data_IF_549924664740
#
_entry.id   IF_549924664740
#
_cell.length_a   1.000
_cell.length_b   1.000
_cell.length_c   1.000
_cell.angle_alpha   90.00
_cell.angle_beta   90.00
_cell.angle_gamma   90.00
#
_symmetry.space_group_name_H-M   'P 1'
#
loop_
_entity.id
_entity.type
_entity.pdbx_description
1 polymer ?
#
# COMPACT_ATOMS: atom_id res chain seq x y z
N UNK A 1 -43.20 -5.27 -18.99
CA UNK A 1 -42.33 -5.46 -18.10
C UNK A 1 -42.91 -4.33 -16.96
N UNK A 2 -42.43 -5.17 -15.55
CA UNK A 2 -42.83 -4.14 -14.41
C UNK A 2 -44.28 -3.66 -14.16
N UNK A 3 -45.07 -3.75 -13.68
CA UNK A 3 -46.10 -3.65 -12.56
C UNK A 3 -46.15 -3.62 -11.68
N UNK A 4 -45.55 -2.49 -10.31
CA UNK A 4 -45.74 -2.78 -8.89
C UNK A 4 -47.10 -2.80 -8.53
N UNK A 5 -47.38 -3.38 -7.50
CA UNK A 5 -48.67 -3.86 -6.74
C UNK A 5 -48.26 -4.43 -5.15
N UNK A 6 -47.88 -2.85 -4.34
CA UNK A 6 -47.98 -3.20 -3.09
C UNK A 6 -49.41 -4.05 -2.49
N UNK A 7 -49.35 -4.97 -1.68
CA UNK A 7 -50.39 -5.85 -1.18
C UNK A 7 -50.47 -5.04 0.27
N UNK A 8 -51.23 -3.80 0.67
CA UNK A 8 -51.25 -3.72 2.07
C UNK A 8 -52.53 -4.91 2.60
N UNK A 9 -51.70 -5.65 4.04
CA UNK A 9 -53.22 -6.60 4.70
C UNK A 9 -53.17 -5.89 6.09
N UNK A 10 -54.74 -5.52 6.21
CA UNK A 10 -55.62 -5.09 7.13
C UNK A 10 -56.18 -5.91 7.91
N UNK A 11 -55.30 -6.43 9.09
CA UNK A 11 -56.46 -7.12 10.13
C UNK A 11 -57.86 -7.10 10.92
N UNK A 12 -58.85 -7.24 10.19
CA UNK A 12 -60.15 -7.25 10.89
C UNK A 12 -61.03 -7.87 10.10
N UNK A 13 -61.31 -9.13 10.32
CA UNK A 13 -62.62 -9.91 9.25
C UNK A 13 -63.02 -11.08 10.45
N UNK A 14 -63.01 -11.26 11.74
CA UNK A 14 -63.09 -12.47 12.38
C UNK A 14 -64.34 -12.17 13.34
N UNK A 15 -65.43 -12.19 12.73
CA UNK A 15 -66.79 -11.93 13.47
C UNK A 15 -67.87 -13.49 12.54
N UNK A 16 -68.85 -13.55 13.19
CA UNK A 16 -69.30 -14.18 12.71
C UNK A 16 -69.33 -15.98 11.75
N UNK A 17 -69.85 -16.94 11.73
CA UNK A 17 -71.17 -17.64 12.53
C UNK A 17 -70.76 -18.62 13.57
N UNK A 18 -71.71 -18.86 14.90
CA UNK A 18 -71.72 -19.65 15.75
C UNK A 18 -72.06 -21.54 15.13
N UNK A 19 -71.78 -22.09 16.58
CA UNK A 19 -72.01 -23.51 16.19
C UNK A 19 -71.44 -24.98 16.80
N UNK A 20 -71.93 -25.62 17.95
CA UNK A 20 -71.53 -26.64 18.75
C UNK A 20 -70.37 -27.29 19.42
N UNK A 21 -70.90 -27.89 20.58
CA UNK A 21 -70.06 -27.97 21.37
C UNK A 21 -69.02 -29.54 21.08
N UNK A 22 -67.88 -30.05 21.20
CA UNK A 22 -67.06 -31.44 21.98
C UNK A 22 -65.94 -30.71 22.54
N UNK A 23 -66.02 -30.88 23.61
CA UNK A 23 -64.80 -31.25 24.45
C UNK A 23 -64.05 -32.63 24.25
N UNK A 24 -63.08 -32.27 25.00
CA UNK A 24 -61.95 -33.43 24.66
C UNK A 24 -60.64 -33.28 23.43
N UNK A 25 -59.49 -32.69 23.12
CA UNK A 25 -58.61 -33.03 24.67
C UNK A 25 -57.63 -32.12 24.33
N UNK A 26 -57.01 -32.12 25.71
CA UNK A 26 -55.81 -31.07 26.08
C UNK A 26 -54.44 -31.78 24.81
N UNK A 27 -53.51 -31.34 24.89
CA UNK A 27 -52.59 -31.25 23.99
C UNK A 27 -52.56 -31.14 22.62
N UNK A 28 -52.00 -29.89 22.48
CA UNK A 28 -50.93 -28.80 21.59
C UNK A 28 -50.47 -27.79 22.21
N UNK A 29 -49.57 -27.78 23.09
CA UNK A 29 -48.89 -26.98 23.58
C UNK A 29 -47.82 -26.65 21.85
N UNK A 30 -47.91 -25.48 21.60
CA UNK A 30 -47.51 -24.97 20.62
C UNK A 30 -45.76 -24.92 21.39
N UNK A 31 -44.91 -26.04 21.01
CA UNK A 31 -43.74 -26.51 21.40
C UNK A 31 -43.16 -24.81 20.75
N UNK A 32 -42.66 -24.34 21.34
CA UNK A 32 -41.60 -23.34 20.78
C UNK A 32 -40.83 -23.76 19.63
N UNK A 33 -41.57 -23.66 18.16
CA UNK A 33 -40.28 -24.00 17.51
C UNK A 33 -39.49 -22.74 17.44
N UNK A 34 -38.38 -23.33 16.88
CA UNK A 34 -36.78 -22.65 16.81
C UNK A 34 -37.52 -20.94 16.61
N UNK A 35 -37.61 -20.10 17.12
CA UNK A 35 -37.33 -18.40 17.08
C UNK A 35 -36.31 -18.83 16.03
N UNK A 36 -36.22 -18.58 14.28
CA UNK A 36 -35.61 -17.88 13.43
C UNK A 36 -35.40 -16.34 14.01
N UNK A 37 -34.04 -16.97 15.17
CA UNK A 37 -33.45 -16.11 15.97
C UNK A 37 -32.30 -15.13 14.74
N UNK A 38 -33.25 -14.44 13.87
CA UNK A 38 -32.90 -13.22 13.11
C UNK A 38 -31.92 -13.57 12.73
N UNK A 39 -31.53 -14.41 11.21
CA UNK A 39 -30.29 -14.56 10.49
C UNK A 39 -30.71 -13.07 9.48
N UNK A 40 -30.35 -11.67 10.41
CA UNK A 40 -30.60 -10.51 10.33
C UNK A 40 -29.53 -10.34 8.92
N UNK A 41 -29.31 -10.45 7.65
CA UNK A 41 -28.60 -10.42 6.77
C UNK A 41 -28.01 -8.81 6.53
N UNK A 42 -27.01 -8.55 7.61
CA UNK A 42 -26.13 -7.13 7.75
C UNK A 42 -25.95 -6.64 6.36
N UNK A 43 -26.47 -5.82 5.67
CA UNK A 43 -26.43 -5.21 4.30
C UNK A 43 -24.61 -4.87 4.56
N UNK A 44 -24.01 -5.43 3.88
CA UNK A 44 -22.23 -5.50 4.07
C UNK A 44 -21.89 -3.81 3.09
N UNK A 45 -21.49 -3.16 3.13
CA UNK A 45 -21.03 -1.79 2.25
C UNK A 45 -19.89 -2.45 1.43
N UNK A 46 -19.35 -3.54 1.51
CA UNK A 46 -18.36 -3.61 0.15
C UNK A 46 -19.38 -4.77 -0.97
N UNK A 47 -20.65 -4.94 -0.77
CA UNK A 47 -21.10 -5.76 -1.65
C UNK A 47 -20.91 -5.06 -3.12
N UNK A 48 -20.98 -3.58 -3.22
CA UNK A 48 -20.76 -2.45 -4.51
C UNK A 48 -19.58 -2.79 -4.76
N UNK A 49 -18.26 -3.05 -4.44
CA UNK A 49 -17.18 -3.19 -4.92
C UNK A 49 -16.41 -1.91 -4.52
N UNK A 50 -16.47 -0.84 -3.62
CA UNK A 50 -16.04 -0.07 -3.80
C UNK A 50 -14.09 0.57 -3.67
N UNK A 51 -13.54 -0.09 -3.19
CA UNK A 51 -12.39 -0.25 -3.66
C UNK A 51 -11.35 -0.90 -5.30
N UNK A 52 -10.97 0.24 -5.47
CA UNK A 52 -10.20 -0.18 -7.17
C UNK A 52 -8.88 -0.89 -7.01
N UNK A 53 -8.08 -1.05 -7.89
CA UNK A 53 -6.91 -2.06 -8.08
C UNK A 53 -6.54 -3.02 -7.02
N UNK A 54 -7.34 -4.14 -7.61
CA UNK A 54 -6.98 -5.24 -6.37
C UNK A 54 -7.47 -4.63 -4.36
N UNK A 55 -7.71 -3.78 -4.35
CA UNK A 55 -8.50 -3.51 -3.07
C UNK A 55 -9.12 -3.92 -2.30
N UNK A 56 -8.45 -4.47 -1.38
CA UNK A 56 -9.72 -5.10 -0.50
C UNK A 56 -10.87 -4.40 0.36
N UNK A 57 -12.19 -4.73 0.30
CA UNK A 57 -13.00 -4.21 1.29
C UNK A 57 -13.08 -4.52 2.35
N UNK A 58 -13.08 -3.72 3.70
CA UNK A 58 -13.23 -4.25 4.59
C UNK A 58 -14.03 -3.44 5.62
N UNK A 59 -15.67 -3.92 6.56
CA UNK A 59 -16.41 -2.91 6.85
C UNK A 59 -15.81 -2.40 8.41
N UNK A 60 -15.84 -1.35 8.38
CA UNK A 60 -15.26 -0.17 9.41
C UNK A 60 -16.26 0.38 10.21
N UNK A 61 -16.40 -0.12 11.95
CA UNK A 61 -17.47 0.34 12.66
C UNK A 61 -17.42 2.00 12.77
N UNK A 62 -16.57 2.78 11.90
CA UNK A 62 -16.47 4.48 12.07
C UNK A 62 -17.26 4.93 10.83
N UNK A 63 -16.18 4.41 10.11
CA UNK A 63 -16.34 5.01 8.20
C UNK A 63 -17.64 4.20 7.86
N UNK A 64 -18.04 2.93 7.93
CA UNK A 64 -18.89 2.41 7.42
C UNK A 64 -17.90 1.00 6.93
N UNK A 65 -17.04 1.37 6.09
CA UNK A 65 -15.83 0.77 5.16
C UNK A 65 -14.49 1.33 5.29
N UNK A 66 -13.50 0.47 5.20
CA UNK A 66 -11.78 1.24 4.40
C UNK A 66 -12.01 0.32 3.64
N UNK A 67 -10.75 0.65 2.53
CA UNK A 67 -9.91 -0.27 1.19
C UNK A 67 -8.55 -0.07 2.04
N UNK A 68 -8.40 -1.62 2.32
CA UNK A 68 -6.78 -2.13 2.29
C UNK A 68 -6.15 -2.01 0.47
N UNK A 69 -5.39 -1.20 0.29
CA UNK A 69 -4.95 -0.95 -1.09
C UNK A 69 -3.83 -2.08 -1.43
N UNK A 70 -4.05 -2.57 -2.57
CA UNK A 70 -2.93 -3.29 -3.13
C UNK A 70 -1.65 -2.68 -3.53
N UNK A 71 -0.75 -3.39 -3.30
CA UNK A 71 1.02 -2.89 -3.03
C UNK A 71 0.77 -1.86 -4.91
N UNK A 72 1.51 -0.77 -4.37
CA UNK A 72 1.41 0.37 -5.45
C UNK A 72 0.55 1.07 -5.36
N UNK A 73 -0.39 1.17 -4.74
CA UNK A 73 -1.67 2.01 -4.90
C UNK A 73 -1.98 2.61 -3.78
N UNK A 74 -2.82 3.60 -3.13
CA UNK A 74 -2.97 4.84 -2.84
C UNK A 74 -4.46 5.17 -2.55
N UNK A 75 -4.76 5.99 -2.09
CA UNK A 75 -5.97 7.25 -1.65
C UNK A 75 -7.20 6.31 -1.28
N UNK A 76 -8.38 6.57 -0.76
CA UNK A 76 -9.33 6.07 0.27
C UNK A 76 -10.12 4.84 -0.75
N UNK A 77 -9.98 5.18 -2.01
CA UNK A 77 -10.62 3.71 -2.78
C UNK A 77 -9.51 3.49 -3.87
N UNK A 78 -8.29 3.11 -3.18
CA UNK A 78 -7.10 2.78 -3.83
C UNK A 78 -6.58 3.25 -5.22
N UNK A 79 -7.36 4.29 -5.85
CA UNK A 79 -8.14 4.67 -6.73
C UNK A 79 -6.02 5.41 -7.53
N UNK A 80 -5.26 5.69 -6.86
CA UNK A 80 -4.43 6.82 -7.08
C UNK A 80 -3.43 5.99 -7.08
N UNK A 81 -2.43 5.41 -8.24
CA UNK A 81 -1.20 4.67 -8.60
C UNK A 81 -0.29 5.91 -7.24
N UNK A 82 0.43 4.79 -6.76
CA UNK A 82 2.05 5.17 -5.55
C UNK A 82 2.81 5.53 -7.03
N UNK A 83 3.33 7.18 -6.31
CA UNK A 83 4.78 7.27 -7.20
C UNK A 83 5.43 7.30 -6.24
N UNK A 84 6.49 6.43 -6.58
CA UNK A 84 7.84 5.74 -5.97
C UNK A 84 9.00 6.52 -5.88
N UNK A 85 8.98 7.50 -6.27
CA UNK A 85 10.20 8.49 -6.65
C UNK A 85 9.81 10.06 -6.07
N UNK A 86 8.25 10.03 -5.33
CA UNK A 86 8.10 11.94 -4.63
C UNK A 86 8.77 11.77 -3.60
N UNK A 87 9.25 10.69 -2.96
CA UNK A 87 10.06 10.60 -1.60
C UNK A 87 11.88 11.70 -2.25
N UNK A 88 12.49 11.48 -3.70
CA UNK A 88 13.15 11.43 -4.11
C UNK A 88 14.28 10.04 -2.98
N UNK A 89 14.25 9.34 -3.46
CA UNK A 89 14.88 7.93 -2.41
C UNK A 89 16.44 8.04 -3.22
N UNK A 90 16.84 7.95 -4.03
CA UNK A 90 18.02 8.42 -5.03
C UNK A 90 19.08 9.90 -4.12
N UNK A 91 19.98 9.48 -3.22
CA UNK A 91 20.69 9.92 -2.79
C UNK A 91 22.09 10.78 -4.06
N UNK A 92 23.17 11.67 -2.98
CA UNK A 92 23.89 12.09 -4.69
C UNK A 92 23.77 12.41 -5.62
N UNK A 93 22.69 12.99 -6.22
CA UNK A 93 22.31 13.67 -7.43
C UNK A 93 22.03 12.61 -8.31
N UNK A 94 21.40 11.15 -7.85
CA UNK A 94 21.26 10.07 -8.75
C UNK A 94 19.78 10.13 -8.93
N UNK A 95 19.15 10.06 -10.33
CA UNK A 95 18.31 10.32 -10.64
C UNK A 95 17.05 8.80 -10.33
N UNK A 96 15.90 9.15 -9.59
CA UNK A 96 15.21 7.76 -9.62
C UNK A 96 14.00 7.99 -10.69
N UNK A 97 14.32 6.30 -11.14
CA UNK A 97 13.34 5.97 -12.24
C UNK A 97 12.58 5.03 -12.20
N UNK A 98 10.90 5.33 -12.40
CA UNK A 98 9.70 4.75 -11.86
C UNK A 98 9.42 3.42 -13.13
N UNK A 99 9.16 2.30 -12.49
CA UNK A 99 8.65 1.45 -13.03
C UNK A 99 7.66 1.24 -13.17
N UNK A 100 6.52 1.73 -14.26
CA UNK A 100 4.95 1.73 -14.13
C UNK A 100 4.64 0.06 -14.12
N UNK A 101 5.19 -0.61 -14.48
CA UNK A 101 4.08 -1.82 -14.71
C UNK A 101 4.48 -2.69 -12.67
N UNK A 102 5.66 -2.64 -13.00
CA UNK A 102 5.91 -3.26 -11.27
C UNK A 102 6.10 -2.19 -9.69
N UNK A 103 5.85 -1.15 -9.90
CA UNK A 103 5.78 0.00 -9.17
C UNK A 103 6.84 -0.38 -8.22
N UNK A 104 7.84 -0.71 -8.76
CA UNK A 104 9.02 -0.43 -8.07
C UNK A 104 9.85 0.50 -8.56
N UNK A 105 10.83 1.71 -7.91
CA UNK A 105 11.84 2.25 -8.76
C UNK A 105 13.53 1.58 -9.12
N UNK A 106 13.96 2.34 -9.62
CA UNK A 106 15.42 2.03 -9.40
C UNK A 106 15.93 3.25 -9.55
N UNK A 107 17.56 3.82 -8.82
CA UNK A 107 18.52 4.51 -8.87
C UNK A 107 19.50 4.72 -10.15
N UNK A 108 19.44 5.90 -10.86
CA UNK A 108 20.75 5.88 -12.26
C UNK A 108 21.73 7.02 -11.21
N UNK A 109 23.02 6.26 -10.95
CA UNK A 109 23.90 7.51 -10.25
C UNK A 109 24.53 8.07 -11.16
N UNK A 110 25.27 9.19 -10.02
CA UNK A 110 26.31 9.89 -11.17
C UNK A 110 27.53 8.91 -11.01
N UNK A 111 28.50 9.33 -11.82
CA UNK A 111 29.90 8.76 -11.70
C UNK A 111 30.30 9.10 -10.38
N UNK A 112 31.02 8.14 -9.76
CA UNK A 112 31.34 7.89 -8.82
C UNK A 112 30.67 7.49 -7.10
N UNK A 113 29.54 7.36 -7.55
CA UNK A 113 28.44 6.72 -6.58
C UNK A 113 28.06 5.32 -7.08
N UNK A 114 27.74 4.26 -6.10
CA UNK A 114 26.97 3.28 -6.30
C UNK A 114 26.32 2.88 -4.92
N UNK A 115 25.71 1.81 -4.86
CA UNK A 115 24.30 1.08 -4.40
C UNK A 115 23.10 1.76 -4.60
N UNK A 116 21.93 0.47 -3.80
CA UNK A 116 20.41 0.86 -4.61
C UNK A 116 19.81 2.35 -4.54
N UNK A 117 20.40 3.22 -3.71
CA UNK A 117 20.04 4.99 -3.65
C UNK A 117 21.70 5.73 -3.79
N UNK A 118 22.02 5.14 -4.57
CA UNK A 118 23.53 5.71 -4.95
C UNK A 118 24.19 6.66 -3.34
N UNK A 119 24.05 5.96 -2.46
CA UNK A 119 24.76 6.77 -1.45
C UNK A 119 26.05 5.83 -0.26
N UNK A 120 26.81 4.69 -1.55
CA UNK A 120 27.95 4.81 -1.29
C UNK A 120 28.94 5.64 -2.75
N UNK A 121 29.99 6.15 -2.04
CA UNK A 121 30.94 6.86 -2.85
C UNK A 121 32.14 5.70 -3.22
N UNK A 122 32.30 5.74 -3.95
CA UNK A 122 33.33 4.66 -4.54
C UNK A 122 34.91 5.21 -4.46
N UNK A 123 35.35 4.58 -3.39
CA UNK A 123 36.80 4.77 -3.29
C UNK A 123 37.71 4.55 -4.18
N UNK A 124 38.05 5.62 -5.23
CA UNK A 124 38.77 5.90 -6.14
C UNK A 124 40.67 5.47 -6.42
N UNK A 125 40.90 5.45 -4.79
CA UNK A 125 42.02 5.26 -4.48
C UNK A 125 42.59 3.24 -4.38
N UNK A 126 41.44 2.36 -3.91
CA UNK A 126 41.35 0.88 -4.22
C UNK A 126 41.99 0.41 -5.38
N UNK A 127 41.57 1.28 -6.71
CA UNK A 127 41.85 0.81 -7.45
C UNK A 127 43.19 1.61 -8.28
N UNK A 128 43.19 2.83 -7.95
CA UNK A 128 44.12 3.93 -8.53
C UNK A 128 45.12 4.01 -7.37
N UNK A 129 46.61 3.48 -7.54
CA UNK A 129 47.54 3.44 -6.71
C UNK A 129 48.21 4.49 -6.90
N UNK A 130 48.53 5.60 -5.97
CA UNK A 130 49.92 6.76 -6.13
C UNK A 130 51.36 6.03 -6.60
N UNK A 131 52.04 6.75 -7.09
CA UNK A 131 53.70 6.40 -7.09
C UNK A 131 54.22 7.08 -5.79
N UNK A 132 55.82 6.84 -6.06
CA UNK A 132 56.84 7.54 -5.10
C UNK A 132 56.31 7.43 -3.90
N UNK A 133 55.90 6.91 -3.37
CA UNK A 133 55.00 7.50 -2.13
C UNK A 133 53.91 9.07 -1.55
N UNK A 134 53.60 9.00 -2.70
CA UNK A 134 52.22 10.06 -2.45
C UNK A 134 50.92 9.28 -1.91
N UNK A 135 50.59 10.10 -0.95
CA UNK A 135 49.07 10.08 -0.56
C UNK A 135 48.15 10.01 -1.44
N UNK A 136 47.65 8.87 -2.04
CA UNK A 136 45.96 9.23 -2.32
C UNK A 136 45.15 9.46 -1.54
N UNK A 137 44.18 10.52 -2.19
CA UNK A 137 43.21 11.29 -2.16
C UNK A 137 41.75 10.90 -2.46
N UNK A 138 40.99 10.41 -1.77
CA UNK A 138 39.37 9.95 -2.62
C UNK A 138 38.85 11.28 -3.12
N UNK A 139 37.98 10.53 -4.09
CA UNK A 139 37.17 12.27 -4.97
C UNK A 139 36.15 11.65 -5.41
N UNK A 140 34.72 12.37 -6.03
CA UNK A 140 34.05 12.03 -6.65
C UNK A 140 33.97 11.84 -8.13
N UNK A 141 34.53 10.12 -8.73
CA UNK A 141 34.48 9.38 -9.39
C UNK A 141 35.99 10.17 -10.19
N UNK A 142 37.13 10.49 -9.43
CA UNK A 142 38.73 10.62 -9.36
C UNK A 142 39.42 10.42 -7.84
N UNK A 143 40.56 10.58 -8.60
CA UNK A 143 41.33 10.77 -7.43
C UNK A 143 42.55 11.93 -7.30
N UNK A 144 42.96 12.01 -5.92
CA UNK A 144 44.26 13.11 -5.95
C UNK A 144 45.40 12.43 -5.15
N UNK A 145 46.58 12.60 -5.98
CA UNK A 145 47.85 12.10 -5.52
C UNK A 145 48.84 13.25 -4.72
N UNK A 146 48.88 13.47 -3.40
CA UNK A 146 50.02 14.63 -2.85
C UNK A 146 51.05 13.95 -2.85
N UNK A 147 51.74 14.57 -3.38
CA UNK A 147 53.06 14.03 -3.22
C UNK A 147 54.13 14.95 -1.60
N UNK A 148 54.90 14.05 -1.52
CA UNK A 148 55.57 14.25 0.21
C UNK A 148 56.45 15.84 -0.62
N UNK A 149 56.95 16.50 0.22
CA UNK A 149 57.51 17.73 0.22
C UNK A 149 58.76 17.66 -0.26
N UNK A 150 59.35 16.36 -0.17
CA UNK A 150 60.87 16.13 -0.95
C UNK A 150 60.93 15.83 -2.70
N UNK A 151 59.39 15.55 -3.04
CA UNK A 151 59.30 15.34 -4.45
C UNK A 151 58.34 16.73 -5.62
N UNK A 152 57.98 17.80 -4.51
CA UNK A 152 58.07 19.02 -5.24
C UNK A 152 58.93 20.40 -5.31
N UNK A 153 60.04 19.75 -4.26
CA UNK A 153 60.77 20.78 -3.95
C UNK A 153 62.29 20.15 -4.35
N UNK A 154 62.62 19.97 -5.83
CA UNK A 154 63.89 19.59 -6.66
C UNK A 154 64.09 20.64 -7.38
N UNK A 155 63.23 21.86 -7.96
CA UNK A 155 63.88 22.97 -8.41
C UNK A 155 63.72 23.84 -7.46
N UNK A 156 64.63 23.98 -5.90
CA UNK A 156 64.86 25.58 -5.51
C UNK A 156 66.56 25.49 -5.42
N UNK A 157 66.83 26.54 -6.29
CA UNK A 157 68.27 26.68 -6.51
C UNK A 157 69.07 26.28 -5.02
N UNK A 158 70.04 25.89 -4.92
CA UNK A 158 71.56 26.03 -4.28
C UNK A 158 72.53 26.44 -4.96
N UNK A 159 72.89 27.31 -5.10
CA UNK A 159 73.95 27.68 -6.12
C UNK A 159 75.67 26.88 -5.39
#
# INVERSE_FOLDING_TARGET
>A
KVISSYFHWTPERWRQLVGTLVQFQLFFSPSPGPVETSVQAKCSPCVSGPCQNHGVCQSDPVELYTCVCAPGFTGKYCETPVDVCASNPCTNGGTCISDEQTRRFSCSCLVGFHGSFCEVDVDDCEDHGCENGATCVDGVGNYTCFCPPFYIGMIIDIP
#
